data_IF_376171902431
#
_entry.id   IF_376171902431
#
_cell.length_a   1.000
_cell.length_b   1.000
_cell.length_c   1.000
_cell.angle_alpha   90.00
_cell.angle_beta   90.00
_cell.angle_gamma   90.00
#
_symmetry.space_group_name_H-M   'P 1'
#
loop_
_entity.id
_entity.type
_entity.pdbx_description
1 polymer ?
#
# COMPACT_ATOMS: atom_id res chain seq x y z
N UNK A 1 22.15 -16.23 41.35
CA UNK A 1 22.75 -15.52 39.76
C UNK A 1 22.02 -16.12 38.71
N UNK A 2 22.12 -17.67 38.74
CA UNK A 2 21.79 -18.37 37.41
C UNK A 2 20.93 -17.81 36.83
N UNK A 3 19.41 -18.01 37.86
CA UNK A 3 18.23 -17.37 37.17
C UNK A 3 18.06 -15.59 36.70
N UNK A 4 18.91 -14.50 36.66
CA UNK A 4 19.27 -13.50 36.26
C UNK A 4 19.60 -13.67 34.69
N UNK A 5 20.57 -14.46 34.97
CA UNK A 5 21.09 -14.41 33.62
C UNK A 5 19.89 -14.95 32.34
N UNK A 6 19.24 -15.76 32.98
CA UNK A 6 18.38 -16.29 32.06
C UNK A 6 17.42 -15.72 31.61
N UNK A 7 16.75 -14.75 32.34
CA UNK A 7 15.70 -13.34 32.12
C UNK A 7 16.85 -12.75 31.21
N UNK A 8 17.36 -12.02 31.31
CA UNK A 8 18.54 -11.17 30.56
C UNK A 8 19.13 -12.17 29.24
N UNK A 9 19.06 -13.08 29.07
CA UNK A 9 19.10 -13.73 27.77
C UNK A 9 17.92 -13.72 26.78
N UNK A 10 16.78 -14.09 27.72
CA UNK A 10 15.58 -14.29 27.08
C UNK A 10 14.57 -12.65 26.70
N UNK A 11 15.47 -11.97 27.16
CA UNK A 11 14.88 -10.48 26.95
C UNK A 11 15.56 -9.36 25.98
N UNK A 12 16.63 -10.05 25.42
CA UNK A 12 17.72 -9.75 24.19
C UNK A 12 17.09 -10.39 22.78
N UNK A 13 16.58 -11.73 23.10
CA UNK A 13 16.34 -12.40 22.28
C UNK A 13 14.87 -11.66 21.72
N UNK A 14 13.91 -11.60 22.60
CA UNK A 14 12.40 -10.39 21.98
C UNK A 14 13.03 -8.76 21.27
N UNK A 15 13.90 -8.68 21.25
CA UNK A 15 14.27 -7.39 20.56
C UNK A 15 14.84 -7.64 18.93
N UNK A 16 15.11 -9.09 18.86
CA UNK A 16 15.87 -9.47 17.41
C UNK A 16 15.18 -10.07 16.87
N UNK A 17 13.79 -10.55 17.43
CA UNK A 17 13.47 -10.74 16.01
C UNK A 17 12.80 -10.27 14.84
N UNK A 18 13.03 -10.98 13.84
CA UNK A 18 12.76 -10.25 12.17
C UNK A 18 11.03 -9.72 12.67
N UNK A 19 10.88 -8.70 12.17
CA UNK A 19 9.41 -8.14 12.19
C UNK A 19 9.21 -8.81 10.94
N UNK A 20 8.39 -10.12 11.19
CA UNK A 20 7.58 -10.76 9.74
C UNK A 20 6.48 -10.04 9.11
N UNK A 21 6.92 -8.99 8.01
CA UNK A 21 6.06 -8.17 6.78
C UNK A 21 5.08 -9.14 6.81
N UNK A 22 4.08 -9.32 7.36
CA UNK A 22 3.09 -9.66 6.80
C UNK A 22 2.49 -8.61 5.43
N UNK A 23 2.37 -9.81 4.00
CA UNK A 23 2.26 -8.97 2.97
C UNK A 23 0.31 -8.88 2.97
N UNK A 24 -0.47 -7.90 2.36
CA UNK A 24 -1.62 -8.37 2.34
C UNK A 24 -2.04 -9.44 0.98
N UNK A 25 -2.84 -10.09 1.64
CA UNK A 25 -3.27 -11.42 1.12
C UNK A 25 -4.14 -10.78 -0.61
N UNK A 26 -4.00 -11.60 -1.52
CA UNK A 26 -4.70 -11.22 -3.05
C UNK A 26 -5.87 -10.50 -2.80
N UNK A 27 -6.57 -11.02 -1.89
CA UNK A 27 -8.39 -10.53 -1.76
C UNK A 27 -8.03 -8.91 -1.17
N UNK A 28 -7.17 -9.00 -0.44
CA UNK A 28 -7.24 -7.62 0.74
C UNK A 28 -6.52 -6.37 -0.60
N UNK A 29 -5.26 -6.91 -1.39
CA UNK A 29 -4.90 -5.64 -1.90
C UNK A 29 -6.14 -5.85 -2.98
N UNK A 30 -7.09 -6.70 -3.83
CA UNK A 30 -7.67 -6.44 -5.55
C UNK A 30 -8.79 -5.47 -4.36
N UNK A 31 -9.81 -5.34 -3.14
CA UNK A 31 -10.20 -4.56 -2.50
C UNK A 31 -9.87 -3.58 -2.36
N UNK A 32 -8.55 -3.22 -1.93
CA UNK A 32 -7.84 -1.64 -1.76
C UNK A 32 -7.88 -1.15 -3.37
N UNK A 33 -7.12 -2.10 -4.08
CA UNK A 33 -7.63 -1.50 -5.59
C UNK A 33 -8.05 -0.69 -6.24
N UNK A 34 -10.05 -1.71 -6.30
CA UNK A 34 -11.06 -1.33 -6.47
C UNK A 34 -11.32 -0.15 -6.16
N UNK A 35 -11.11 0.42 -4.95
CA UNK A 35 -10.91 2.20 -4.24
C UNK A 35 -10.18 3.20 -5.02
N UNK A 36 -9.01 3.06 -5.56
CA UNK A 36 -8.10 3.86 -5.58
C UNK A 36 -8.14 3.62 -7.45
N UNK A 37 -8.59 2.71 -8.14
CA UNK A 37 -8.21 2.51 -9.15
C UNK A 37 -9.45 3.17 -10.21
N UNK A 38 -9.47 4.35 -10.72
CA UNK A 38 -10.54 4.78 -12.10
C UNK A 38 -10.19 4.17 -13.48
N UNK A 39 -12.16 4.38 -14.22
CA UNK A 39 -11.52 4.52 -15.31
C UNK A 39 -11.56 5.74 -15.64
N UNK A 40 -10.72 5.89 -16.59
CA UNK A 40 -10.80 7.56 -16.94
C UNK A 40 -11.05 7.49 -18.70
N UNK A 41 -12.32 7.63 -18.44
CA UNK A 41 -12.92 7.58 -20.00
C UNK A 41 -12.67 9.27 -21.37
N UNK A 42 -13.20 8.88 -22.60
CA UNK A 42 -12.69 9.86 -22.89
C UNK A 42 -12.25 9.17 -24.79
N UNK A 43 -11.67 9.95 -25.68
CA UNK A 43 -11.50 9.08 -27.29
C UNK A 43 -10.58 8.12 -26.89
N UNK A 44 -9.67 7.81 -25.65
CA UNK A 44 -9.01 7.11 -25.93
C UNK A 44 -8.98 6.61 -24.15
N UNK A 45 -9.77 5.62 -24.07
CA UNK A 45 -10.09 5.50 -22.50
C UNK A 45 -9.21 4.37 -21.92
N UNK A 46 -8.89 4.50 -20.52
CA UNK A 46 -7.65 3.94 -19.81
C UNK A 46 -8.07 3.74 -18.33
N UNK A 47 -7.39 3.49 -17.54
CA UNK A 47 -7.34 3.60 -16.28
C UNK A 47 -6.43 4.46 -15.64
N UNK A 48 -6.64 4.96 -14.33
CA UNK A 48 -5.04 5.70 -13.27
C UNK A 48 -5.75 5.16 -11.82
N UNK A 49 -4.60 5.93 -11.22
CA UNK A 49 -4.12 5.45 -9.69
C UNK A 49 -4.73 6.62 -9.17
N UNK A 50 -5.72 6.86 -7.96
CA UNK A 50 -5.53 7.68 -7.48
C UNK A 50 -4.53 8.03 -6.33
N UNK A 51 -3.40 8.88 -6.31
CA UNK A 51 -2.60 8.95 -5.22
C UNK A 51 -2.53 10.17 -4.03
N UNK A 52 -3.50 11.48 -4.27
CA UNK A 52 -3.97 12.27 -3.73
C UNK A 52 -5.12 12.88 -3.52
N UNK A 53 -5.75 13.45 -2.30
CA UNK A 53 -7.73 13.71 -2.54
C UNK A 53 -6.94 15.18 -1.59
N UNK A 54 -7.46 16.44 -2.61
CA UNK A 54 -7.73 17.51 -1.57
C UNK A 54 -9.45 17.78 -1.81
N UNK A 55 -10.16 18.03 -0.92
CA UNK A 55 -11.61 17.53 -0.81
C UNK A 55 -12.32 16.80 -1.86
N UNK A 56 -12.83 17.56 -3.24
CA UNK A 56 -13.17 17.31 -4.58
C UNK A 56 -12.35 16.81 -5.49
N UNK A 57 -11.19 17.12 -5.17
CA UNK A 57 -10.53 17.10 -6.40
C UNK A 57 -9.21 15.82 -5.62
N UNK A 58 -9.13 15.47 -7.34
CA UNK A 58 -8.31 13.46 -6.95
C UNK A 58 -7.25 14.17 -7.98
N UNK A 59 -6.15 13.18 -7.81
CA UNK A 59 -4.80 13.47 -8.24
C UNK A 59 -4.46 12.15 -8.59
N UNK A 60 -4.87 12.03 -10.54
CA UNK A 60 -4.68 10.35 -10.79
C UNK A 60 -3.00 10.14 -11.68
N UNK A 61 -2.78 9.00 -11.31
CA UNK A 61 -1.25 8.86 -12.29
C UNK A 61 -2.07 8.28 -13.14
N UNK A 62 -1.50 8.10 -14.76
CA UNK A 62 -2.11 7.45 -15.46
C UNK A 62 -1.03 7.53 -16.78
N UNK A 63 -1.54 7.03 -17.86
CA UNK A 63 -0.08 6.59 -18.85
C UNK A 63 -0.40 7.84 -19.88
N UNK A 64 1.13 8.47 -20.38
CA UNK A 64 1.43 9.62 -20.85
C UNK A 64 0.62 9.76 -22.32
N UNK A 65 0.47 8.73 -22.96
CA UNK A 65 -0.35 8.21 -24.25
C UNK A 65 -2.06 9.17 -23.79
N UNK A 66 -2.71 8.83 -22.81
CA UNK A 66 -3.74 9.31 -22.28
C UNK A 66 -3.72 10.89 -22.78
N UNK A 67 -4.49 11.22 -24.03
CA UNK A 67 -4.54 12.63 -24.65
C UNK A 67 -6.19 12.76 -23.40
N UNK A 68 -5.98 13.78 -22.86
CA UNK A 68 -7.44 14.96 -22.15
C UNK A 68 -8.01 15.54 -23.38
N UNK A 69 -8.92 14.98 -23.81
CA UNK A 69 -9.24 15.68 -24.78
C UNK A 69 -10.96 16.84 -24.06
N UNK A 70 -10.50 17.76 -23.07
CA UNK A 70 -11.55 18.98 -22.87
C UNK A 70 -11.27 19.98 -23.77
#
# INVERSE_FOLDING_TARGET
MRRFLTILLISAFAVILPYIAFALTPPQVNQIAAQVTVLIDGYQPGSGVIFKRNGNVYYVLTMKRFRNVL
#
